data_IF_831913487509
#
_entry.id   IF_831913487509
#
_cell.length_a   1.000
_cell.length_b   1.000
_cell.length_c   1.000
_cell.angle_alpha   90.00
_cell.angle_beta   90.00
_cell.angle_gamma   90.00
#
_symmetry.space_group_name_H-M   'P 1'
#
loop_
_entity.id
_entity.type
_entity.pdbx_description
1 polymer ?
#
# COMPACT_ATOMS: atom_id res chain seq x y z
N UNK A 1 -23.72 -1.99 27.14
CA UNK A 1 -22.82 -3.40 27.15
C UNK A 1 -22.15 -3.97 25.76
N UNK A 2 -20.92 -2.86 26.21
CA UNK A 2 -19.41 -3.32 26.79
C UNK A 2 -19.28 -4.61 25.65
N UNK A 3 -18.35 -4.10 24.23
CA UNK A 3 -17.24 -5.16 23.85
C UNK A 3 -16.84 -4.08 23.14
N UNK A 4 -15.92 -4.84 22.01
CA UNK A 4 -15.00 -3.91 21.38
C UNK A 4 -13.97 -2.54 21.89
N UNK A 5 -13.66 -2.84 22.87
CA UNK A 5 -11.77 -2.37 23.42
C UNK A 5 -11.02 -2.97 23.33
N UNK A 6 -11.13 -4.22 22.03
CA UNK A 6 -10.18 -4.66 21.30
C UNK A 6 -9.51 -3.86 20.61
N UNK A 7 -8.45 -2.73 21.05
CA UNK A 7 -7.51 -2.14 20.49
C UNK A 7 -6.59 -3.57 20.16
N UNK A 8 -6.52 -3.55 18.26
CA UNK A 8 -6.55 -4.60 17.56
C UNK A 8 -4.85 -4.78 18.32
N UNK A 9 -4.79 -5.69 19.09
CA UNK A 9 -3.65 -5.93 19.82
C UNK A 9 -3.26 -7.40 18.80
N UNK A 10 -2.23 -6.67 17.69
CA UNK A 10 -1.68 -8.06 17.33
C UNK A 10 -0.81 -8.70 17.66
N UNK A 11 -1.44 -9.90 18.09
CA UNK A 11 -0.44 -11.12 18.76
C UNK A 11 1.52 -10.84 18.43
N UNK A 12 1.79 -11.24 19.29
CA UNK A 12 3.50 -11.32 18.94
C UNK A 12 3.94 -11.70 17.56
N UNK A 13 3.50 -13.29 17.54
CA UNK A 13 3.60 -14.28 16.33
C UNK A 13 2.78 -13.52 15.01
N UNK A 14 2.15 -12.56 15.05
CA UNK A 14 1.00 -12.05 14.13
C UNK A 14 2.27 -10.64 13.52
N UNK A 15 2.80 -10.08 14.81
CA UNK A 15 3.95 -9.18 14.48
C UNK A 15 4.92 -9.65 13.84
N UNK A 16 5.39 -10.35 14.40
CA UNK A 16 6.44 -11.30 13.96
C UNK A 16 6.17 -11.36 12.26
N UNK A 17 5.34 -12.33 11.48
CA UNK A 17 4.60 -12.25 10.66
C UNK A 17 5.10 -11.43 9.48
N UNK A 18 4.12 -10.48 10.31
CA UNK A 18 4.19 -8.87 9.29
C UNK A 18 5.43 -8.13 8.90
N UNK A 19 6.24 -8.12 10.02
CA UNK A 19 7.85 -8.00 9.80
C UNK A 19 8.26 -9.18 8.67
N UNK A 20 8.62 -10.07 8.89
CA UNK A 20 9.22 -10.95 8.04
C UNK A 20 8.84 -10.78 6.39
N UNK A 21 7.43 -10.99 6.39
CA UNK A 21 6.76 -11.00 4.91
C UNK A 21 7.17 -9.49 4.17
N UNK A 22 7.45 -8.43 4.85
CA UNK A 22 8.34 -7.08 5.19
C UNK A 22 9.37 -7.35 3.95
N UNK A 23 10.24 -7.60 5.76
CA UNK A 23 11.50 -8.17 5.26
C UNK A 23 11.91 -9.05 3.66
N UNK A 24 10.83 -9.68 3.04
CA UNK A 24 11.01 -11.06 2.27
C UNK A 24 10.94 -9.61 1.02
N UNK A 25 9.65 -9.18 0.78
CA UNK A 25 9.05 -7.66 -0.10
C UNK A 25 10.85 -7.31 -0.61
N UNK A 26 11.13 -6.69 0.61
CA UNK A 26 12.48 -5.62 0.76
C UNK A 26 13.36 -6.39 -0.19
N UNK A 27 13.61 -7.31 0.24
CA UNK A 27 14.56 -8.28 -0.13
C UNK A 27 14.53 -8.99 -1.50
N UNK A 28 13.40 -8.86 -2.12
CA UNK A 28 13.05 -9.36 -3.53
C UNK A 28 13.32 -8.21 -4.51
N UNK A 29 12.89 -7.14 -4.13
CA UNK A 29 13.35 -5.81 -4.51
C UNK A 29 14.16 -5.48 -5.28
N UNK A 30 15.48 -5.43 -3.82
CA UNK A 30 16.76 -5.01 -3.93
C UNK A 30 17.46 -6.24 -5.18
N UNK A 31 16.61 -7.05 -5.01
CA UNK A 31 17.71 -8.08 -6.45
C UNK A 31 16.95 -7.96 -7.89
N UNK A 32 15.59 -7.66 -7.85
CA UNK A 32 15.45 -7.06 -9.30
C UNK A 32 16.12 -5.32 -9.63
N UNK A 33 15.87 -4.58 -8.37
CA UNK A 33 16.80 -3.22 -8.72
C UNK A 33 18.34 -3.55 -9.49
N UNK A 34 18.94 -4.41 -8.75
CA UNK A 34 20.62 -5.43 -9.18
C UNK A 34 20.22 -5.40 -10.64
N UNK A 35 19.00 -6.45 -10.71
CA UNK A 35 18.29 -6.61 -12.32
C UNK A 35 18.63 -5.67 -13.24
N UNK A 36 17.88 -4.89 -13.31
CA UNK A 36 17.16 -4.04 -13.49
C UNK A 36 18.81 -2.71 -14.35
N UNK A 37 19.84 -2.82 -13.16
CA UNK A 37 20.93 -2.13 -13.95
C UNK A 37 22.31 -3.14 -15.13
N UNK A 38 21.76 -4.27 -15.20
CA UNK A 38 22.67 -5.54 -15.85
C UNK A 38 21.20 -5.46 -17.12
N UNK A 39 20.11 -5.10 -17.28
CA UNK A 39 19.03 -5.28 -18.31
C UNK A 39 18.61 -4.30 -19.19
N UNK A 40 18.77 -2.81 -18.39
CA UNK A 40 18.34 -1.65 -18.87
C UNK A 40 18.71 -1.47 -20.70
N UNK A 41 19.95 -2.33 -21.04
CA UNK A 41 20.35 -2.10 -22.65
C UNK A 41 19.40 -3.16 -23.41
N UNK A 42 18.22 -3.86 -23.11
CA UNK A 42 17.54 -4.42 -23.92
C UNK A 42 15.94 -4.42 -24.79
N UNK A 43 15.50 -3.42 -23.29
CA UNK A 43 13.61 -3.32 -22.90
C UNK A 43 13.36 -2.02 -24.16
N UNK A 44 14.29 -1.01 -24.94
CA UNK A 44 13.60 0.17 -25.42
C UNK A 44 13.10 -0.30 -26.53
N UNK A 45 13.07 -1.40 -26.99
CA UNK A 45 12.31 -2.06 -28.44
C UNK A 45 11.11 -2.48 -28.12
N UNK A 46 10.54 -2.63 -27.32
CA UNK A 46 8.86 -3.44 -26.80
C UNK A 46 7.82 -2.09 -26.20
N UNK A 47 8.30 -0.80 -25.62
CA UNK A 47 7.72 0.11 -24.99
C UNK A 47 6.61 0.97 -26.46
N UNK A 48 7.08 0.67 -27.29
CA UNK A 48 6.65 1.20 -28.88
C UNK A 48 4.78 0.39 -28.98
N UNK A 49 4.83 -0.58 -28.50
CA UNK A 49 3.85 -1.54 -29.08
C UNK A 49 2.45 -1.66 -28.07
N UNK A 50 2.63 -0.99 -26.89
CA UNK A 50 1.75 -1.23 -26.01
C UNK A 50 1.36 -0.22 -25.61
N UNK A 51 1.82 0.98 -25.69
CA UNK A 51 0.82 2.45 -25.95
C UNK A 51 -0.18 2.92 -26.59
N UNK A 52 -0.63 1.81 -27.33
CA UNK A 52 -1.95 1.76 -27.96
C UNK A 52 -3.04 1.27 -27.67
N UNK A 53 -3.27 0.60 -26.19
CA UNK A 53 -4.52 -0.11 -25.62
C UNK A 53 -4.48 0.28 -24.51
N UNK A 54 -4.21 1.59 -23.98
CA UNK A 54 -4.52 2.78 -22.89
C UNK A 54 -5.51 3.76 -23.34
N UNK A 55 -6.53 3.47 -24.39
CA UNK A 55 -7.86 4.38 -24.30
C UNK A 55 -8.61 3.54 -23.44
N UNK A 56 -8.71 3.47 -22.28
CA UNK A 56 -9.91 2.82 -21.41
C UNK A 56 -10.84 3.70 -20.36
N UNK A 57 -11.74 4.07 -21.07
CA UNK A 57 -12.94 4.86 -21.02
C UNK A 57 -13.19 4.81 -19.07
N UNK A 58 -12.82 5.66 -18.31
CA UNK A 58 -12.62 6.17 -16.85
C UNK A 58 -14.52 5.90 -16.45
N UNK A 59 -14.80 4.99 -16.26
CA UNK A 59 -16.36 5.13 -15.43
C UNK A 59 -16.29 5.56 -13.96
N UNK A 60 -16.67 6.72 -14.09
CA UNK A 60 -17.17 7.04 -12.72
C UNK A 60 -17.96 6.00 -12.11
N UNK A 61 -18.33 4.90 -11.18
CA UNK A 61 -19.28 4.49 -10.76
C UNK A 61 -19.63 4.97 -9.48
N UNK A 62 -20.92 5.33 -9.26
CA UNK A 62 -21.27 5.88 -8.43
C UNK A 62 -21.39 5.03 -6.57
N UNK A 63 -20.65 3.86 -7.11
CA UNK A 63 -20.54 2.85 -5.74
C UNK A 63 -19.71 1.90 -6.27
N UNK A 64 -17.99 2.39 -5.43
CA UNK A 64 -17.17 0.98 -5.44
C UNK A 64 -17.26 -0.01 -4.78
N UNK A 65 -16.73 -1.35 -4.63
CA UNK A 65 -16.86 -2.44 -3.75
C UNK A 65 -16.39 -2.54 -2.44
N UNK A 66 -15.55 -0.82 -2.17
CA UNK A 66 -14.86 -0.86 -0.98
C UNK A 66 -14.98 0.13 -0.54
N UNK A 67 -14.70 0.25 0.64
CA UNK A 67 -14.63 1.71 1.63
C UNK A 67 -13.43 2.06 2.22
N UNK A 68 -12.67 3.37 2.19
CA UNK A 68 -11.54 2.85 3.03
C UNK A 68 -11.57 4.20 3.98
N UNK A 69 -10.48 4.01 5.30
CA UNK A 69 -10.98 4.69 6.14
C UNK A 69 -9.95 5.58 6.80
N UNK A 70 -9.44 6.35 7.09
CA UNK A 70 -7.77 7.31 7.35
C UNK A 70 -8.04 6.74 9.13
N UNK A 71 -8.81 6.19 9.46
CA UNK A 71 -8.36 5.83 10.93
C UNK A 71 -9.01 4.55 11.06
N UNK A 72 -9.23 3.52 12.09
CA UNK A 72 -9.91 1.89 12.34
C UNK A 72 -11.07 2.36 12.48
N UNK A 73 -12.27 1.25 12.44
CA UNK A 73 -13.75 1.49 12.20
C UNK A 73 -14.40 2.27 13.49
N UNK A 74 -13.71 2.61 14.67
CA UNK A 74 -13.89 3.15 15.79
C UNK A 74 -13.16 4.72 15.77
N UNK A 75 -12.57 4.97 15.32
CA UNK A 75 -11.83 6.83 14.87
C UNK A 75 -12.73 7.00 14.03
N UNK A 76 -13.18 6.16 13.08
CA UNK A 76 -13.24 6.63 11.52
C UNK A 76 -13.75 7.89 10.86
N UNK A 77 -12.83 8.49 9.97
CA UNK A 77 -12.87 9.30 8.96
C UNK A 77 -13.08 8.30 7.60
N UNK A 78 -14.12 8.21 7.18
CA UNK A 78 -14.57 7.54 5.72
C UNK A 78 -13.79 8.64 4.83
N UNK A 79 -12.73 8.11 3.68
CA UNK A 79 -12.59 8.58 2.19
C UNK A 79 -12.92 8.84 1.62
N UNK A 80 -13.57 9.41 0.75
CA UNK A 80 -14.17 9.52 -0.30
C UNK A 80 -13.31 9.36 -1.57
N UNK A 81 -13.72 8.22 -2.25
CA UNK A 81 -12.50 7.80 -3.54
C UNK A 81 -13.25 8.47 -4.67
N UNK A 82 -12.55 9.82 -4.49
CA UNK A 82 -12.55 10.37 -5.32
C UNK A 82 -10.83 10.70 -6.27
N UNK A 83 -10.86 10.61 -7.71
CA UNK A 83 -9.51 10.44 -8.34
C UNK A 83 -8.94 12.27 -7.55
N UNK A 84 -7.21 12.23 -7.23
CA UNK A 84 -7.00 13.45 -7.13
C UNK A 84 -7.47 14.24 -5.93
N UNK A 85 -8.60 13.55 -4.84
CA UNK A 85 -8.48 14.01 -3.38
C UNK A 85 -7.48 13.78 -2.55
N UNK A 86 -7.08 14.71 -1.82
CA UNK A 86 -6.19 14.63 -0.59
C UNK A 86 -6.98 14.25 0.65
N UNK A 87 -6.36 13.84 1.65
CA UNK A 87 -6.60 13.34 2.79
C UNK A 87 -5.55 13.60 3.72
N UNK A 88 -6.33 13.25 5.42
CA UNK A 88 -5.54 13.59 6.53
C UNK A 88 -4.96 12.34 7.17
N UNK A 89 -4.04 12.00 7.79
CA UNK A 89 -4.24 10.46 8.51
C UNK A 89 -3.60 11.69 9.98
N UNK A 90 -3.95 11.00 10.95
CA UNK A 90 -3.25 11.59 12.08
C UNK A 90 -2.40 10.38 12.76
N UNK A 91 -1.06 10.38 13.36
CA UNK A 91 -0.51 9.89 14.01
C UNK A 91 -0.67 8.94 14.66
N UNK A 92 -0.81 7.72 15.19
CA UNK A 92 -1.29 7.01 16.07
C UNK A 92 -0.14 6.26 17.09
N UNK A 93 -0.89 5.62 17.69
CA UNK A 93 0.52 4.32 18.34
C UNK A 93 -0.27 3.09 17.39
N UNK A 94 0.67 2.60 16.19
CA UNK A 94 0.35 1.63 16.07
C UNK A 94 0.57 0.41 16.52
N UNK A 95 0.18 -1.07 16.40
CA UNK A 95 0.80 -1.93 16.67
C UNK A 95 2.44 -2.19 16.64
N UNK A 96 2.90 -1.70 16.02
CA UNK A 96 4.24 -2.25 15.07
C UNK A 96 4.98 -0.60 15.48
N UNK A 97 4.32 0.66 15.97
CA UNK A 97 5.30 1.97 16.20
C UNK A 97 4.69 2.48 16.17
N UNK A 98 5.09 4.36 16.54
CA UNK A 98 4.03 5.20 15.93
C UNK A 98 4.41 5.29 14.36
N UNK A 99 2.87 5.85 13.94
CA UNK A 99 2.61 5.84 12.25
C UNK A 99 1.17 6.53 11.91
N UNK A 100 0.85 5.62 10.75
CA UNK A 100 -0.46 5.89 10.10
C UNK A 100 -1.23 4.46 9.91
N UNK A 101 -2.40 4.43 10.10
CA UNK A 101 -3.37 3.62 9.73
C UNK A 101 -4.47 3.63 8.65
N UNK A 102 -4.51 2.89 7.74
CA UNK A 102 -5.41 3.03 6.82
C UNK A 102 -6.16 1.63 7.17
N UNK A 103 -7.61 1.55 6.73
CA UNK A 103 -8.52 0.27 6.64
C UNK A 103 -9.37 0.38 5.41
N UNK A 104 -9.29 -0.94 5.00
CA UNK A 104 -10.40 -1.21 3.79
C UNK A 104 -11.49 -2.36 4.02
N UNK A 105 -12.72 -1.85 4.18
CA UNK A 105 -13.67 -2.59 4.03
C UNK A 105 -14.12 -3.03 2.23
N UNK A 106 -14.13 -4.38 2.34
CA UNK A 106 -14.72 -4.81 1.07
C UNK A 106 -15.88 -5.00 1.14
N UNK A 107 -16.73 -4.62 0.10
CA UNK A 107 -18.24 -5.04 0.43
C UNK A 107 -18.60 -6.96 -0.14
N UNK A 108 -19.29 -7.63 0.79
CA UNK A 108 -19.47 -8.90 0.26
C UNK A 108 -19.70 -9.51 -0.85
N UNK A 109 -18.85 -10.66 -1.33
CA UNK A 109 -18.24 -11.27 -2.68
C UNK A 109 -16.83 -10.66 -3.02
N UNK A 110 -16.21 -9.38 -2.22
CA UNK A 110 -15.10 -8.98 -2.80
C UNK A 110 -14.16 -9.00 -1.63
N UNK A 111 -12.96 -9.23 -2.05
CA UNK A 111 -11.92 -9.58 -1.35
C UNK A 111 -10.37 -8.03 -1.68
N UNK A 112 -9.97 -7.84 -1.28
CA UNK A 112 -8.83 -6.49 -0.98
C UNK A 112 -7.51 -7.48 -0.86
N UNK A 113 -6.75 -7.18 -1.96
CA UNK A 113 -5.28 -7.64 -2.17
C UNK A 113 -4.59 -5.85 -1.91
N UNK A 114 -3.07 -6.13 -0.71
CA UNK A 114 -2.12 -4.86 -1.21
C UNK A 114 -1.56 -4.83 -1.90
N UNK A 115 -1.07 -4.86 -3.73
CA UNK A 115 -0.21 -5.29 -4.13
C UNK A 115 1.05 -3.85 -4.28
N UNK A 116 2.07 -4.55 -3.57
CA UNK A 116 3.25 -3.57 -4.18
C UNK A 116 3.81 -3.62 -5.89
N UNK A 117 3.34 -2.29 -6.68
CA UNK A 117 4.00 -2.45 -7.80
C UNK A 117 5.46 -2.14 -7.58
N UNK A 118 6.35 -2.88 -8.99
CA UNK A 118 7.79 -2.12 -8.82
C UNK A 118 8.23 -1.20 -9.07
N UNK A 119 7.21 -0.07 -8.69
CA UNK A 119 7.28 1.35 -9.39
C UNK A 119 6.89 2.52 -8.25
N UNK A 120 6.03 1.23 -6.91
CA UNK A 120 6.08 2.54 -5.76
C UNK A 120 7.05 2.22 -5.07
N UNK A 121 7.08 3.82 -4.59
CA UNK A 121 8.15 4.34 -3.22
C UNK A 121 7.68 3.95 -2.04
N UNK A 122 8.61 3.71 -1.14
CA UNK A 122 8.16 4.14 0.64
C UNK A 122 7.57 2.21 0.93
N UNK A 123 7.31 1.20 -0.13
CA UNK A 123 7.04 -0.18 0.36
C UNK A 123 7.49 -0.70 1.69
N UNK A 124 8.87 -0.45 1.84
CA UNK A 124 9.19 -0.55 3.40
C UNK A 124 9.00 0.11 4.45
N UNK A 125 7.79 1.03 4.02
CA UNK A 125 7.33 1.47 5.17
C UNK A 125 5.70 1.24 5.79
N UNK A 126 5.36 0.25 4.57
CA UNK A 126 4.13 0.20 4.42
C UNK A 126 3.71 -1.35 5.33
N UNK A 127 3.54 -1.51 6.28
CA UNK A 127 3.19 -3.29 6.77
C UNK A 127 1.69 -3.37 6.62
N UNK A 128 1.27 -4.63 5.87
CA UNK A 128 0.00 -4.68 5.84
C UNK A 128 -0.80 -5.95 7.06
N UNK A 129 -1.54 -5.95 7.72
CA UNK A 129 -2.52 -7.12 8.29
C UNK A 129 -3.87 -7.28 7.79
N UNK A 130 -3.70 -8.13 7.62
CA UNK A 130 -5.41 -8.03 6.58
C UNK A 130 -5.92 -7.08 5.88
N UNK A 131 -7.12 -6.54 6.59
CA UNK A 131 -7.73 -4.83 5.80
C UNK A 131 -7.20 -3.75 6.45
N UNK A 132 -6.20 -4.59 6.99
CA UNK A 132 -5.23 -2.88 8.08
C UNK A 132 -4.00 -3.15 7.11
N UNK A 133 -3.56 -1.19 6.89
CA UNK A 133 -2.25 -0.89 6.55
C UNK A 133 -1.87 -0.26 7.83
N UNK A 134 -0.60 -0.80 7.99
CA UNK A 134 0.39 0.66 9.17
C UNK A 134 1.38 1.24 8.00
N UNK A 135 1.11 2.39 7.86
CA UNK A 135 2.34 3.55 7.49
C UNK A 135 3.62 4.02 8.41
N UNK A 136 4.89 3.71 8.32
CA UNK A 136 5.62 3.80 9.59
C UNK A 136 6.65 4.00 8.72
N UNK A 137 6.49 5.67 8.82
CA UNK A 137 7.75 6.54 7.65
C UNK A 137 9.21 6.21 8.14
N UNK A 138 8.97 6.18 9.61
CA UNK A 138 10.61 6.14 10.22
C UNK A 138 10.73 4.69 10.86
N UNK A 139 10.25 3.56 10.24
CA UNK A 139 10.60 2.22 10.72
C UNK A 139 11.28 1.97 11.46
N UNK A 140 12.97 2.15 10.39
CA UNK A 140 14.38 2.07 11.07
C UNK A 140 14.75 2.45 12.20
N UNK A 141 14.49 3.58 12.89
CA UNK A 141 14.12 4.50 13.78
C UNK A 141 14.14 3.11 14.99
N UNK A 142 12.94 2.22 14.49
CA UNK A 142 12.43 0.94 15.73
C UNK A 142 13.54 -0.03 15.26
N UNK A 143 14.37 -0.62 16.73
CA UNK A 143 15.87 -1.44 16.47
C UNK A 143 14.76 -2.94 15.70
N UNK A 144 13.71 -3.32 16.02
CA UNK A 144 12.97 -4.39 15.93
C UNK A 144 12.20 -4.56 14.65
N UNK A 145 12.22 -3.40 13.86
CA UNK A 145 12.03 -3.47 12.15
C UNK A 145 13.09 -3.13 11.38
N UNK A 146 14.59 -3.03 11.82
CA UNK A 146 15.35 -2.95 10.72
C UNK A 146 15.35 -4.04 9.91
N UNK A 147 15.25 -3.60 8.69
CA UNK A 147 15.55 -4.53 7.30
C UNK A 147 16.90 -4.59 7.03
N UNK A 148 17.59 -6.01 6.75
CA UNK A 148 18.77 -6.36 6.85
C UNK A 148 19.17 -6.72 5.17
N UNK A 149 20.31 -6.63 4.63
CA UNK A 149 20.45 -7.17 3.38
C UNK A 149 20.60 -8.82 3.33
N UNK A 150 21.32 -9.59 2.45
CA UNK A 150 21.69 -10.46 2.43
C UNK A 150 22.48 -10.99 3.09
N UNK A 151 23.85 -10.07 3.25
CA UNK A 151 24.95 -10.23 3.90
C UNK A 151 24.67 -9.60 5.53
N UNK A 152 23.63 -9.62 5.11
CA UNK A 152 23.29 -8.90 7.06
C UNK A 152 24.06 -7.24 8.00
N UNK A 153 23.91 -6.80 6.76
CA UNK A 153 24.28 -5.14 6.82
C UNK A 153 22.61 -4.59 7.29
N UNK A 154 22.37 -3.67 7.98
CA UNK A 154 20.98 -3.12 8.03
C UNK A 154 20.98 -1.88 6.79
N UNK A 155 20.04 -2.27 6.14
CA UNK A 155 19.41 -1.52 5.09
C UNK A 155 19.58 -0.07 5.53
N UNK A 156 20.52 1.37 4.89
CA UNK A 156 20.48 2.45 5.48
C UNK A 156 19.03 3.35 4.64
N UNK A 157 18.02 3.72 5.47
CA UNK A 157 17.08 5.02 4.43
C UNK A 157 17.41 5.10 3.45
N UNK A 158 18.86 5.81 3.44
CA UNK A 158 19.34 7.04 2.81
C UNK A 158 19.62 5.97 1.01
N UNK A 159 19.98 4.62 1.66
CA UNK A 159 20.75 3.92 0.20
C UNK A 159 19.03 3.44 -0.52
N UNK A 160 18.04 3.93 0.20
CA UNK A 160 16.82 3.09 -0.32
C UNK A 160 16.47 4.57 -0.52
N UNK A 161 16.42 5.71 0.03
CA UNK A 161 15.15 6.69 -0.75
C UNK A 161 16.13 7.85 -0.65
N UNK A 162 15.72 9.07 -1.92
CA UNK A 162 16.19 10.31 -2.11
C UNK A 162 15.38 10.75 -1.10
N UNK A 163 16.36 10.94 0.69
CA UNK A 163 16.29 11.67 1.85
C UNK A 163 15.08 13.23 2.16
N UNK A 164 14.55 13.48 1.15
CA UNK A 164 13.41 14.46 1.54
C UNK A 164 12.00 14.12 1.96
N UNK A 165 11.58 13.01 1.15
CA UNK A 165 10.06 13.02 0.91
C UNK A 165 10.06 11.40 1.87
N UNK A 166 9.59 11.44 3.30
CA UNK A 166 9.03 10.52 3.76
C UNK A 166 7.69 10.24 2.98
N UNK A 167 7.65 9.33 1.88
CA UNK A 167 6.42 9.11 1.16
C UNK A 167 6.22 7.28 0.70
N UNK A 168 5.42 6.85 0.49
CA UNK A 168 4.95 5.83 -0.02
C UNK A 168 4.07 5.79 -0.50
N UNK A 169 3.84 5.15 -1.73
CA UNK A 169 2.89 4.57 -2.77
C UNK A 169 2.16 3.33 -2.42
N UNK A 170 1.11 2.97 -2.00
CA UNK A 170 0.08 2.00 -2.05
C UNK A 170 -0.90 1.67 -3.10
N UNK A 171 -0.91 0.47 -3.81
CA UNK A 171 -1.66 -0.08 -4.59
C UNK A 171 -2.66 -1.27 -4.10
N UNK A 172 -4.06 -1.20 -3.88
CA UNK A 172 -5.29 -1.81 -3.52
C UNK A 172 -5.78 -2.50 -4.68
N UNK A 173 -6.08 -3.65 -4.56
CA UNK A 173 -6.64 -4.80 -5.79
C UNK A 173 -7.51 -5.26 -4.89
N UNK A 174 -8.89 -4.78 -5.56
CA UNK A 174 -10.03 -5.53 -5.63
C UNK A 174 -10.67 -6.54 -6.37
N UNK A 175 -10.59 -8.29 -5.93
CA UNK A 175 -11.07 -8.61 -6.56
C UNK A 175 -12.12 -9.31 -6.15
N UNK A 176 -13.42 -10.13 -6.93
CA UNK A 176 -14.87 -10.78 -7.24
C UNK A 176 -14.26 -12.34 -6.33
N UNK A 177 -14.83 -13.18 -5.95
CA UNK A 177 -15.26 -14.18 -5.62
C UNK A 177 -14.26 -15.39 -6.80
N UNK A 178 -14.34 -14.61 -7.86
CA UNK A 178 -13.82 -15.98 -9.05
C UNK A 178 -12.66 -15.00 -9.41
N UNK A 179 -11.74 -14.11 -8.45
CA UNK A 179 -10.55 -13.98 -8.63
C UNK A 179 -10.35 -13.00 -9.87
N UNK A 180 -11.36 -12.54 -10.56
CA UNK A 180 -11.25 -10.96 -11.60
C UNK A 180 -11.25 -10.24 -10.56
N UNK A 181 -10.33 -9.43 -10.80
CA UNK A 181 -9.80 -7.82 -10.71
C UNK A 181 -11.21 -7.28 -11.47
N UNK A 182 -11.63 -6.42 -10.37
CA UNK A 182 -12.75 -5.44 -10.30
C UNK A 182 -12.33 -4.31 -10.15
N UNK A 183 -11.78 -3.79 -9.00
CA UNK A 183 -10.81 -2.28 -9.29
C UNK A 183 -10.02 -2.13 -8.50
N UNK A 184 -8.80 -1.13 -8.57
CA UNK A 184 -7.90 -1.02 -8.26
C UNK A 184 -7.95 0.85 -8.16
N UNK A 185 -7.11 0.87 -7.10
CA UNK A 185 -6.61 2.10 -6.36
C UNK A 185 -5.21 2.58 -6.12
N UNK A 186 -4.97 3.26 -6.55
CA UNK A 186 -3.34 3.74 -6.06
C UNK A 186 -3.15 5.05 -5.23
N UNK A 187 -2.48 5.30 -4.17
CA UNK A 187 -2.68 6.38 -3.21
C UNK A 187 -0.95 6.33 -2.82
N UNK A 188 -1.02 7.88 -2.97
CA UNK A 188 0.52 8.04 -2.47
C UNK A 188 0.12 8.86 -0.90
N UNK A 189 1.22 8.59 -0.33
CA UNK A 189 1.42 9.18 1.32
C UNK A 189 2.60 9.58 1.49
N UNK A 190 2.29 10.94 2.47
CA UNK A 190 3.38 11.99 2.56
C UNK A 190 3.48 12.11 3.81
N UNK A 191 4.38 12.40 5.00
CA UNK A 191 4.61 13.08 5.99
C UNK A 191 5.18 14.79 5.70
N UNK A 192 4.55 15.76 6.36
CA UNK A 192 4.27 17.12 6.19
C UNK A 192 4.61 17.29 7.70
N UNK A 193 5.23 17.98 8.45
CA UNK A 193 5.37 18.64 9.92
C UNK A 193 4.91 17.64 10.82
N UNK A 194 4.89 16.24 11.04
CA UNK A 194 4.64 15.31 11.50
C UNK A 194 2.94 15.05 10.96
N UNK A 195 1.88 15.66 10.07
CA UNK A 195 0.81 15.32 9.62
C UNK A 195 0.95 14.02 8.67
N UNK A 196 0.15 13.01 8.64
CA UNK A 196 0.31 12.64 7.68
C UNK A 196 -0.87 13.30 6.19
N UNK A 197 -0.45 12.93 4.91
CA UNK A 197 -1.51 13.41 3.73
C UNK A 197 -1.01 11.97 2.87
N UNK A 198 -2.67 12.15 2.68
CA UNK A 198 -2.85 11.00 1.36
C UNK A 198 -3.55 11.41 0.23
N UNK A 199 -3.18 11.09 -1.17
CA UNK A 199 -3.55 11.98 -2.36
C UNK A 199 -3.90 10.51 -3.28
N UNK A 200 -5.16 10.01 -3.25
CA UNK A 200 -5.58 9.45 -4.96
C UNK A 200 -4.81 9.41 -5.89
N UNK A 201 -3.65 8.86 -6.46
CA UNK A 201 -3.73 9.11 -7.88
C UNK A 201 -4.33 8.04 -9.04
N UNK A 202 -4.63 7.48 -8.75
CA UNK A 202 -5.78 6.69 -9.44
C UNK A 202 -6.63 5.70 -8.79
N UNK A 203 -7.90 5.73 -9.63
CA UNK A 203 -8.89 4.76 -9.64
C UNK A 203 -9.62 4.20 -10.66
N UNK A 204 -8.97 2.80 -10.82
CA UNK A 204 -9.45 2.19 -12.02
C UNK A 204 -10.61 1.15 -12.05
N UNK A 205 -11.83 0.82 -12.44
CA UNK A 205 -12.73 -0.12 -11.95
C UNK A 205 -13.00 -1.04 -13.47
N UNK A 206 -12.76 -2.40 -13.62
CA UNK A 206 -12.74 -3.18 -14.92
C UNK A 206 -14.15 -3.66 -14.48
N UNK A 207 -14.91 -3.49 -15.70
CA UNK A 207 -16.46 -4.40 -16.04
C UNK A 207 -16.34 -5.54 -15.86
N UNK A 208 -17.16 -6.11 -15.17
CA UNK A 208 -18.09 -7.13 -14.98
C UNK A 208 -18.52 -7.41 -16.66
N UNK A 209 -17.94 -8.78 -17.08
CA UNK A 209 -18.71 -8.53 -18.66
C UNK A 209 -20.14 -9.50 -18.13
N UNK A 210 -21.23 -8.31 -18.16
CA UNK A 210 -22.23 -8.89 -17.84
C UNK A 210 -22.51 -9.77 -19.32
N UNK A 211 -22.35 -11.34 -19.36
CA UNK A 211 -23.01 -12.29 -19.97
C UNK A 211 -24.28 -12.28 -20.14
N UNK A 212 -24.82 -11.88 -21.05
CA UNK A 212 -26.58 -11.46 -21.50
C UNK A 212 -27.10 -12.78 -21.74
#
# INVERSE_FOLDING_TARGET
>A
MNELKTEIMLSEKKKVQIIENAHQIAKQRKKALKLRYCSAVFLLLIIGITGFFANGHYGIMDEYPIKVYAQDLSGASEIDLIPDKTFTLEKIQTPLGEGYSLYISANDGYYCETICNDSDDGLEQIFSDEDYIYWIPDYWKNKDMRIYDAEGNILDPQDLFSVSDQTATITYCVYNERDSLQFQMTVSLREIDGVGKGEILSLVSYPELKTE
#
